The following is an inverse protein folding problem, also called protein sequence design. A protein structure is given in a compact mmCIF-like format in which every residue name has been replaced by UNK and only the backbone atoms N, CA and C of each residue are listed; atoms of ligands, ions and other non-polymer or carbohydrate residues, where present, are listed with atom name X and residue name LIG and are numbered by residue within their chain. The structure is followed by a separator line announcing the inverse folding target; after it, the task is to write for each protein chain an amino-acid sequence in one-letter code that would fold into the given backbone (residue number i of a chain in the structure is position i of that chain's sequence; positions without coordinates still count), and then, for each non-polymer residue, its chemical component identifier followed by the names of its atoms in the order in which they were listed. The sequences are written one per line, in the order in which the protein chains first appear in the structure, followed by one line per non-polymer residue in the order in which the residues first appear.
data_IF_428183787454
#
_entry.id   IF_428183787454
#
_cell.length_a   1.000
_cell.length_b   1.000
_cell.length_c   1.000
_cell.angle_alpha   90.00
_cell.angle_beta   90.00
_cell.angle_gamma   90.00
#
_symmetry.space_group_name_H-M   'P 1'
#
loop_
_entity.id
_entity.type
_entity.pdbx_description
1 polymer ?
#
# COMPACT_ATOMS: atom_id res chain seq x y z
N UNK A 1 77.78 39.48 1.23
CA UNK A 1 78.18 39.02 -0.12
C UNK A 1 77.73 38.03 -0.81
N UNK A 2 76.61 37.80 -1.71
CA UNK A 2 76.55 38.16 -3.17
C UNK A 2 74.95 37.59 -3.56
N UNK A 3 74.65 38.73 -4.56
CA UNK A 3 73.13 38.84 -5.38
C UNK A 3 73.43 37.39 -6.25
N UNK A 4 72.31 37.28 -6.60
CA UNK A 4 72.15 36.84 -8.47
C UNK A 4 70.18 36.46 -8.28
N UNK A 5 69.50 37.49 -8.21
CA UNK A 5 68.58 37.54 -9.87
C UNK A 5 68.06 36.17 -10.43
N UNK A 6 66.76 36.76 -10.74
CA UNK A 6 65.78 35.96 -11.14
C UNK A 6 66.02 35.83 -12.72
N UNK A 7 65.68 34.79 -13.34
CA UNK A 7 64.68 34.63 -14.41
C UNK A 7 64.84 33.23 -15.34
N UNK A 8 62.95 33.05 -15.21
CA UNK A 8 62.03 32.18 -16.08
C UNK A 8 62.95 30.88 -17.21
N UNK A 9 61.70 30.35 -16.53
CA UNK A 9 61.43 29.12 -18.03
C UNK A 9 59.85 28.18 -17.44
N UNK A 10 58.45 28.98 -17.02
CA UNK A 10 57.72 28.47 -17.99
C UNK A 10 57.32 26.82 -17.78
N UNK A 11 55.94 26.86 -17.03
CA UNK A 11 55.24 25.44 -16.87
C UNK A 11 53.67 26.05 -17.28
N UNK A 12 53.11 26.04 -18.20
CA UNK A 12 52.01 26.24 -18.82
C UNK A 12 51.13 24.95 -18.05
N UNK A 13 50.11 25.06 -17.67
CA UNK A 13 48.44 24.17 -17.61
C UNK A 13 48.53 23.09 -16.40
N UNK A 14 47.71 24.30 -15.45
CA UNK A 14 46.66 23.63 -14.33
C UNK A 14 45.69 24.48 -14.56
N UNK A 15 44.57 24.84 -14.92
CA UNK A 15 43.08 24.90 -14.25
C UNK A 15 42.12 24.83 -15.37
N UNK A 16 41.49 23.86 -15.61
CA UNK A 16 40.15 23.67 -15.80
C UNK A 16 39.33 22.95 -16.06
N UNK A 17 38.49 22.09 -15.92
CA UNK A 17 37.40 21.44 -15.80
C UNK A 17 37.37 19.89 -14.57
N UNK A 18 36.76 21.05 -13.26
CA UNK A 18 36.00 20.01 -12.57
C UNK A 18 34.68 21.02 -12.26
N UNK A 19 33.69 20.57 -13.73
CA UNK A 19 32.65 21.49 -13.73
C UNK A 19 32.00 20.62 -14.83
N UNK A 20 31.31 18.97 -14.71
CA UNK A 20 30.71 18.49 -15.27
C UNK A 20 30.54 16.85 -14.63
N UNK A 21 30.17 16.74 -13.92
CA UNK A 21 29.27 15.69 -12.95
C UNK A 21 27.90 16.12 -11.97
N UNK A 22 27.42 17.13 -12.13
CA UNK A 22 26.01 17.33 -11.57
C UNK A 22 24.93 17.48 -12.48
N UNK A 23 24.85 17.52 -13.81
CA UNK A 23 24.08 18.01 -14.79
C UNK A 23 23.43 17.15 -15.05
N UNK A 24 23.49 15.70 -14.45
CA UNK A 24 22.76 14.44 -14.98
C UNK A 24 21.54 14.38 -14.02
N UNK A 25 21.70 14.94 -12.67
CA UNK A 25 20.43 14.77 -11.85
C UNK A 25 19.37 15.15 -11.91
N UNK A 26 19.66 16.69 -12.59
CA UNK A 26 17.92 17.80 -11.71
C UNK A 26 17.47 17.43 -13.54
N UNK A 27 17.53 16.48 -14.29
CA UNK A 27 16.59 16.51 -15.61
C UNK A 27 15.41 15.16 -15.18
N UNK A 28 15.85 15.10 -14.23
CA UNK A 28 14.77 13.43 -13.32
C UNK A 28 14.00 13.93 -11.81
N UNK A 29 13.62 15.22 -11.99
CA UNK A 29 13.37 15.56 -10.73
C UNK A 29 11.42 16.90 -11.12
N UNK A 30 10.65 16.21 -10.83
CA UNK A 30 9.31 16.64 -10.96
C UNK A 30 9.23 18.33 -11.30
N UNK A 31 8.78 18.55 -12.16
CA UNK A 31 8.25 20.31 -12.52
C UNK A 31 7.28 20.90 -11.31
N UNK A 32 7.43 21.44 -10.21
CA UNK A 32 6.44 22.19 -9.69
C UNK A 32 6.02 23.07 -10.48
N UNK A 33 4.19 22.88 -10.19
CA UNK A 33 3.61 23.65 -10.24
C UNK A 33 3.51 24.45 -9.11
N UNK A 34 3.99 25.70 -9.08
CA UNK A 34 4.41 26.81 -7.47
C UNK A 34 3.02 27.75 -7.77
N UNK A 35 2.35 27.41 -7.44
CA UNK A 35 1.70 28.30 -6.44
C UNK A 35 0.73 27.53 -5.23
N UNK A 36 0.83 27.61 -4.20
CA UNK A 36 0.51 27.51 -3.00
C UNK A 36 0.45 28.44 -1.85
N UNK A 37 0.00 29.37 -1.15
CA UNK A 37 0.79 29.81 -0.33
C UNK A 37 1.01 29.23 1.11
N UNK A 38 1.57 30.03 1.47
CA UNK A 38 1.26 29.49 3.01
C UNK A 38 -0.07 29.19 3.89
N UNK A 39 -0.32 28.74 4.63
CA UNK A 39 -0.96 28.69 5.95
C UNK A 39 -0.74 26.93 6.61
N UNK A 40 -0.25 26.80 7.67
CA UNK A 40 0.38 25.83 8.33
C UNK A 40 -0.85 25.28 9.38
N UNK A 41 -0.80 23.68 9.54
CA UNK A 41 -0.66 23.23 10.83
C UNK A 41 -2.15 23.24 11.47
N UNK A 42 -2.93 21.96 11.34
CA UNK A 42 -3.04 20.82 12.36
C UNK A 42 -4.59 20.67 13.00
N UNK A 43 -4.99 20.18 13.13
CA UNK A 43 -6.02 19.67 14.28
C UNK A 43 -6.85 20.34 14.46
N UNK A 44 -8.41 20.58 13.75
CA UNK A 44 -9.48 20.65 14.24
C UNK A 44 -10.55 19.73 13.71
N UNK A 45 -11.68 18.84 14.73
CA UNK A 45 -13.10 18.61 14.29
C UNK A 45 -13.94 19.59 14.21
N UNK A 46 -13.15 21.35 13.88
CA UNK A 46 -14.13 21.83 13.39
C UNK A 46 -14.64 22.02 12.57
N UNK A 47 -15.94 22.56 12.24
CA UNK A 47 -16.89 22.71 10.89
C UNK A 47 -16.77 23.41 10.66
N UNK A 48 -15.44 23.67 9.67
CA UNK A 48 -15.06 25.10 8.77
C UNK A 48 -16.26 25.41 8.18
N UNK A 49 -16.42 26.94 8.07
CA UNK A 49 -17.64 27.35 7.35
C UNK A 49 -17.61 27.45 6.01
N UNK A 50 -18.51 27.10 5.81
CA UNK A 50 -18.81 26.41 3.90
C UNK A 50 -18.47 27.60 2.80
N UNK A 51 -17.25 27.33 1.95
CA UNK A 51 -17.32 28.39 1.26
C UNK A 51 -18.25 29.04 0.67
N UNK A 52 -18.48 30.25 -0.09
CA UNK A 52 -19.70 30.42 -0.90
C UNK A 52 -20.11 29.60 -2.18
N UNK A 53 -20.68 28.68 -2.22
CA UNK A 53 -20.62 27.95 -3.52
C UNK A 53 -20.27 26.17 -3.77
N UNK A 54 -19.90 25.94 -2.03
CA UNK A 54 -19.94 24.56 -2.12
C UNK A 54 -21.34 23.76 -2.21
N UNK A 55 -21.25 22.64 -2.71
CA UNK A 55 -22.37 21.94 -2.77
C UNK A 55 -23.17 21.68 -1.62
N UNK A 56 -23.88 21.02 -1.43
CA UNK A 56 -25.37 20.56 0.14
C UNK A 56 -23.94 19.04 0.17
N UNK A 57 -23.82 19.13 1.25
CA UNK A 57 -22.95 17.81 1.88
C UNK A 57 -24.30 16.91 1.94
N UNK A 58 -24.08 15.26 2.29
CA UNK A 58 -25.04 14.36 2.84
C UNK A 58 -25.43 14.48 4.42
N UNK A 59 -25.84 13.99 5.16
CA UNK A 59 -26.16 12.84 5.72
C UNK A 59 -25.11 12.88 6.92
N UNK A 60 -23.67 12.52 6.06
CA UNK A 60 -22.27 12.21 6.88
C UNK A 60 -21.33 13.43 6.86
N UNK A 61 -22.46 14.24 6.38
CA UNK A 61 -21.06 16.10 5.89
C UNK A 61 -20.63 15.97 4.34
N UNK A 62 -20.68 14.21 4.08
CA UNK A 62 -19.83 14.31 2.55
C UNK A 62 -20.45 15.06 1.27
N UNK A 63 -20.15 15.53 1.01
CA UNK A 63 -20.33 15.95 -1.11
C UNK A 63 -19.97 15.78 -1.75
N UNK A 64 -20.86 14.85 -2.30
CA UNK A 64 -20.28 13.64 -3.66
C UNK A 64 -19.93 14.36 -4.64
N UNK A 65 -19.00 12.78 -5.00
CA UNK A 65 -18.53 13.36 -7.01
C UNK A 65 -19.38 14.01 -7.72
N UNK A 66 -20.46 13.55 -7.64
CA UNK A 66 -21.51 13.63 -8.67
C UNK A 66 -21.97 15.26 -8.48
N UNK A 67 -22.24 16.18 -7.10
CA UNK A 67 -22.66 17.41 -7.03
C UNK A 67 -21.17 18.45 -7.25
N UNK A 68 -19.76 18.15 -7.43
CA UNK A 68 -19.06 18.94 -7.94
C UNK A 68 -19.04 18.83 -9.72
N UNK A 69 -19.75 17.83 -10.64
CA UNK A 69 -19.42 17.86 -12.16
C UNK A 69 -19.38 19.30 -13.09
N UNK A 70 -20.38 20.25 -12.07
CA UNK A 70 -20.58 21.37 -12.78
C UNK A 70 -19.99 22.44 -12.41
N UNK A 71 -19.10 22.04 -11.19
CA UNK A 71 -17.74 23.11 -10.91
C UNK A 71 -16.47 22.82 -11.64
N UNK A 72 -16.56 21.67 -11.04
CA UNK A 72 -15.41 20.77 -11.45
C UNK A 72 -15.04 19.78 -12.69
N UNK A 73 -15.62 20.06 -14.01
CA UNK A 73 -16.33 18.82 -14.79
C UNK A 73 -14.66 17.86 -15.78
N UNK A 74 -13.96 18.48 -15.74
CA UNK A 74 -12.76 17.98 -16.49
C UNK A 74 -12.42 16.64 -15.27
N UNK A 75 -12.12 17.20 -13.93
CA UNK A 75 -11.62 16.19 -12.51
C UNK A 75 -12.82 15.36 -12.41
N UNK A 76 -14.14 15.61 -12.41
CA UNK A 76 -15.19 14.85 -12.12
C UNK A 76 -15.40 13.76 -13.84
N UNK A 77 -15.09 14.41 -14.89
CA UNK A 77 -15.36 13.55 -15.81
C UNK A 77 -14.04 12.39 -16.22
N UNK A 78 -12.57 13.03 -16.02
CA UNK A 78 -11.66 11.91 -15.80
C UNK A 78 -11.57 10.99 -14.54
N UNK A 79 -12.47 11.37 -13.57
CA UNK A 79 -12.63 10.59 -12.35
C UNK A 79 -13.75 9.50 -12.71
N UNK A 80 -14.45 9.40 -13.82
CA UNK A 80 -15.89 8.58 -13.92
C UNK A 80 -14.89 7.75 -15.14
N UNK A 81 -14.16 8.17 -15.35
CA UNK A 81 -13.33 6.99 -16.76
C UNK A 81 -12.76 5.56 -15.73
N UNK A 82 -12.28 6.11 -14.98
CA UNK A 82 -12.61 4.87 -13.83
C UNK A 82 -13.63 3.44 -13.77
N UNK A 83 -14.62 3.64 -14.33
CA UNK A 83 -16.29 3.27 -14.92
C UNK A 83 -15.35 1.61 -15.51
N UNK A 84 -14.08 2.63 -16.88
CA UNK A 84 -13.53 1.06 -17.21
C UNK A 84 -13.30 0.19 -16.81
N UNK A 85 -12.41 0.32 -15.51
CA UNK A 85 -12.10 -1.12 -14.86
C UNK A 85 -12.56 -1.64 -13.69
N UNK A 86 -13.77 -2.21 -14.20
CA UNK A 86 -15.00 -2.98 -13.34
C UNK A 86 -14.98 -4.17 -13.14
N UNK A 87 -15.44 -4.87 -12.06
CA UNK A 87 -15.49 -6.01 -12.09
C UNK A 87 -15.69 -7.18 -12.67
N UNK A 88 -16.45 -7.11 -13.43
CA UNK A 88 -16.37 -7.36 -14.55
C UNK A 88 -15.79 -7.65 -16.16
N UNK A 89 -14.56 -6.97 -16.01
CA UNK A 89 -13.44 -6.08 -16.69
C UNK A 89 -12.59 -7.54 -17.30
N UNK A 90 -12.79 -8.64 -16.47
CA UNK A 90 -11.83 -9.90 -16.71
C UNK A 90 -10.96 -10.12 -15.97
N UNK A 91 -11.36 -9.34 -14.09
CA UNK A 91 -10.32 -9.60 -13.51
C UNK A 91 -9.82 -11.05 -13.38
N UNK A 92 -8.57 -10.96 -12.59
CA UNK A 92 -7.92 -11.82 -12.24
C UNK A 92 -8.65 -12.95 -10.98
N UNK A 93 -8.96 -13.76 -10.88
CA UNK A 93 -9.22 -14.46 -9.22
C UNK A 93 -7.37 -15.22 -9.03
N UNK A 94 -7.00 -14.18 -7.73
CA UNK A 94 -5.54 -14.74 -7.65
C UNK A 94 -5.75 -16.08 -7.21
N UNK A 95 -6.57 -16.62 -6.23
CA UNK A 95 -6.68 -18.36 -5.80
C UNK A 95 -6.43 -19.43 -7.08
N UNK A 96 -7.18 -18.96 -8.07
CA UNK A 96 -6.68 -19.58 -9.89
C UNK A 96 -5.57 -19.51 -9.86
N UNK A 97 -4.52 -18.09 -10.17
CA UNK A 97 -3.70 -17.66 -10.81
C UNK A 97 -2.62 -18.53 -9.89
N UNK A 98 -2.85 -18.26 -8.58
CA UNK A 98 -1.85 -18.19 -7.70
C UNK A 98 -2.31 -20.01 -6.59
N UNK A 99 -2.84 -21.21 -7.55
CA UNK A 99 -3.18 -22.23 -6.62
C UNK A 99 -2.84 -22.57 -5.08
N UNK A 100 -1.53 -22.20 -5.13
CA UNK A 100 -0.71 -22.28 -3.77
C UNK A 100 -1.65 -21.38 -2.51
N UNK A 101 -1.85 -20.55 -2.81
CA UNK A 101 -2.91 -19.50 -2.09
C UNK A 101 -3.70 -20.34 -1.51
N UNK A 102 -4.80 -21.47 -1.92
CA UNK A 102 -5.70 -22.40 -1.04
C UNK A 102 -5.63 -23.24 -0.09
N UNK A 103 -3.81 -23.11 0.18
CA UNK A 103 -3.11 -23.85 1.09
C UNK A 103 -3.11 -22.81 2.06
N UNK A 104 -1.98 -21.79 1.69
CA UNK A 104 -1.14 -20.61 2.65
C UNK A 104 -2.33 -19.96 3.35
N UNK A 105 -3.37 -20.06 2.86
CA UNK A 105 -4.47 -18.68 3.34
C UNK A 105 -5.66 -19.36 4.19
N UNK A 106 -5.71 -21.27 4.07
CA UNK A 106 -6.72 -22.09 5.09
C UNK A 106 -6.77 -21.14 6.55
N UNK A 107 -8.11 -21.11 6.09
CA UNK A 107 -8.75 -20.68 8.22
C UNK A 107 -8.89 -19.12 7.68
N UNK A 108 -8.49 -18.71 6.82
CA UNK A 108 -8.71 -17.04 6.56
C UNK A 108 -10.12 -16.88 5.75
N UNK A 109 -10.16 -15.44 5.22
CA UNK A 109 -11.44 -14.90 4.85
C UNK A 109 -10.89 -15.08 2.88
N UNK A 110 -9.51 -14.37 2.86
CA UNK A 110 -8.67 -14.58 1.42
C UNK A 110 -8.99 -15.87 0.70
N UNK A 111 -9.12 -17.00 2.05
CA UNK A 111 -8.90 -18.27 1.11
C UNK A 111 -10.97 -18.53 0.20
N UNK A 112 -11.61 -18.15 0.77
CA UNK A 112 -13.13 -17.92 0.05
C UNK A 112 -13.08 -17.01 -1.02
N UNK A 113 -12.29 -15.80 -1.31
CA UNK A 113 -12.01 -15.09 -2.94
C UNK A 113 -10.83 -14.17 -2.23
N UNK A 114 -10.28 -14.13 -3.55
CA UNK A 114 -9.23 -12.77 -3.43
C UNK A 114 -9.43 -12.83 -4.94
N UNK A 115 -9.37 -11.52 -5.66
CA UNK A 115 -9.50 -11.10 -7.17
C UNK A 115 -8.82 -9.74 -7.20
N UNK A 116 -8.32 -9.96 -8.11
CA UNK A 116 -7.61 -8.27 -8.85
C UNK A 116 -8.07 -7.28 -8.62
N UNK A 117 -7.35 -5.78 -7.90
CA UNK A 117 -8.18 -5.01 -7.88
C UNK A 117 -8.95 -4.23 -8.69
N UNK A 118 -10.06 -4.10 -9.04
CA UNK A 118 -10.77 -2.95 -9.53
C UNK A 118 -10.72 -1.62 -9.63
N UNK A 119 -11.19 -0.89 -10.53
CA UNK A 119 -11.25 0.85 -10.05
C UNK A 119 -11.84 1.18 -8.30
N UNK A 120 -11.34 2.40 -7.93
CA UNK A 120 -11.88 2.99 -6.58
C UNK A 120 -13.66 3.38 -6.75
N UNK A 121 -14.31 3.54 -8.23
CA UNK A 121 -15.93 3.91 -8.16
C UNK A 121 -16.87 2.53 -7.79
N UNK A 122 -16.30 1.23 -7.60
CA UNK A 122 -16.45 0.27 -7.32
C UNK A 122 -16.06 -0.64 -6.24
N UNK A 123 -15.51 0.57 -5.38
CA UNK A 123 -15.14 0.10 -3.97
C UNK A 123 -15.88 -0.48 -3.02
N UNK A 124 -17.05 0.18 -2.97
CA UNK A 124 -18.30 -0.42 -2.02
C UNK A 124 -18.97 -1.81 -2.84
N UNK A 125 -19.09 -1.84 -4.00
CA UNK A 125 -19.65 -2.91 -4.80
C UNK A 125 -18.36 -4.03 -4.70
N UNK A 126 -17.50 -3.52 -4.53
CA UNK A 126 -16.46 -5.17 -4.42
C UNK A 126 -16.28 -5.43 -2.96
N UNK A 127 -16.52 -5.15 -2.28
CA UNK A 127 -15.94 -5.15 -0.64
C UNK A 127 -17.64 -5.89 -0.31
N UNK A 128 -18.92 -5.18 -1.01
CA UNK A 128 -20.48 -6.12 -1.14
C UNK A 128 -20.10 -7.48 -1.23
N UNK A 129 -19.48 -7.39 -2.56
CA UNK A 129 -19.61 -8.81 -3.07
C UNK A 129 -18.99 -9.90 -2.61
N UNK A 130 -17.34 -9.66 -2.37
CA UNK A 130 -16.75 -10.67 -2.14
C UNK A 130 -17.04 -11.46 -1.43
N UNK A 131 -16.55 -12.61 -1.56
CA UNK A 131 -16.35 -13.90 -0.79
C UNK A 131 -16.28 -13.78 0.66
N UNK A 132 -15.40 -12.92 0.70
CA UNK A 132 -15.19 -12.05 2.17
C UNK A 132 -15.96 -11.88 3.25
N UNK A 133 -16.53 -11.28 2.94
CA UNK A 133 -17.64 -10.37 3.77
C UNK A 133 -19.25 -10.94 3.21
N UNK A 134 -19.64 -12.01 2.50
CA UNK A 134 -20.42 -12.75 2.38
C UNK A 134 -20.35 -13.90 2.65
N UNK A 135 -19.44 -14.75 2.99
CA UNK A 135 -19.53 -16.04 3.65
C UNK A 135 -18.97 -15.69 5.02
N UNK A 136 -18.56 -14.94 5.63
CA UNK A 136 -18.15 -15.03 6.55
C UNK A 136 -18.28 -13.47 7.14
N UNK A 137 -18.50 -13.22 8.46
CA UNK A 137 -19.33 -11.81 9.30
C UNK A 137 -17.86 -11.30 9.24
N UNK A 138 -17.77 -9.69 8.74
CA UNK A 138 -17.29 -9.13 9.54
C UNK A 138 -17.01 -7.46 10.28
N UNK A 139 -16.26 -7.26 11.01
CA UNK A 139 -16.34 -5.92 11.57
C UNK A 139 -16.46 -4.47 10.87
N UNK A 140 -17.39 -4.05 10.88
CA UNK A 140 -17.20 -2.21 10.20
C UNK A 140 -15.58 -1.76 9.19
N UNK A 141 -14.62 -2.36 10.56
CA UNK A 141 -13.26 -1.48 9.72
C UNK A 141 -13.29 -2.12 8.44
N UNK A 142 -13.73 -3.34 7.67
CA UNK A 142 -13.53 -3.32 6.31
C UNK A 142 -13.98 -2.37 5.08
N UNK A 143 -14.57 -1.01 6.16
CA UNK A 143 -15.52 -0.20 5.43
C UNK A 143 -14.39 0.70 5.17
N UNK A 144 -13.42 1.10 5.88
CA UNK A 144 -12.64 1.87 6.10
C UNK A 144 -11.80 2.82 5.21
N UNK A 145 -11.67 1.68 4.06
CA UNK A 145 -10.72 2.09 2.51
C UNK A 145 -12.14 2.36 1.57
N UNK A 146 -13.30 2.68 1.80
CA UNK A 146 -14.34 1.95 0.72
C UNK A 146 -14.91 3.09 0.34
N UNK A 147 -15.33 3.84 1.59
CA UNK A 147 -16.20 5.19 1.16
C UNK A 147 -15.65 6.27 2.13
N UNK A 148 -15.88 7.50 1.75
CA UNK A 148 -15.50 8.59 2.58
C UNK A 148 -16.88 8.78 3.63
N UNK A 149 -18.11 8.53 3.46
CA UNK A 149 -18.83 8.39 3.93
C UNK A 149 -18.72 7.74 5.81
N UNK A 150 -17.87 6.71 5.92
CA UNK A 150 -17.95 5.82 6.67
C UNK A 150 -16.46 6.35 7.60
N UNK A 151 -15.42 7.18 6.81
CA UNK A 151 -14.22 7.69 7.27
C UNK A 151 -14.74 8.63 8.53
N UNK A 152 -15.62 9.98 7.86
CA UNK A 152 -16.67 11.02 8.24
C UNK A 152 -17.61 10.52 9.34
N UNK A 153 -17.85 9.38 9.54
CA UNK A 153 -18.75 9.02 10.27
C UNK A 153 -17.88 8.34 11.68
N UNK A 154 -17.26 7.68 11.45
CA UNK A 154 -15.95 7.34 12.73
C UNK A 154 -15.46 9.05 13.12
N UNK A 155 -14.74 9.93 12.13
CA UNK A 155 -14.52 11.16 12.65
C UNK A 155 -15.47 11.63 13.83
N UNK A 156 -16.85 11.68 13.21
CA UNK A 156 -17.74 12.72 14.38
C UNK A 156 -17.93 11.60 15.24
N UNK A 157 -18.26 10.10 15.49
CA UNK A 157 -18.96 9.55 16.38
C UNK A 157 -17.56 8.58 17.47
N UNK A 158 -16.64 8.86 16.96
CA UNK A 158 -15.72 7.87 17.23
C UNK A 158 -15.13 6.52 16.88
N UNK A 159 -14.14 5.89 17.94
CA UNK A 159 -14.14 4.56 17.28
C UNK A 159 -14.57 3.45 17.61
N UNK A 160 -15.85 3.60 18.76
CA UNK A 160 -16.46 2.79 19.13
C UNK A 160 -17.49 1.59 17.40
N UNK A 161 -17.54 2.65 16.65
CA UNK A 161 -18.11 2.46 14.97
C UNK A 161 -17.18 1.39 14.66
N UNK A 162 -16.19 1.31 14.65
CA UNK A 162 -15.17 -0.26 13.98
C UNK A 162 -15.83 -1.39 14.60
N UNK A 163 -16.63 -1.79 15.71
CA UNK A 163 -16.74 -2.61 16.25
C UNK A 163 -18.06 -3.19 15.91
N UNK A 164 -18.84 -2.88 14.90
CA UNK A 164 -20.23 -3.05 14.97
C UNK A 164 -19.78 -3.98 13.74
N UNK A 165 -21.49 -4.42 13.19
CA UNK A 165 -20.96 -5.50 12.21
C UNK A 165 -21.08 -4.86 10.67
N UNK A 166 -19.93 -5.37 9.93
CA UNK A 166 -19.82 -4.80 8.19
C UNK A 166 -21.36 -5.17 7.96
N UNK A 167 -22.42 -6.32 8.31
CA UNK A 167 -23.27 -6.12 6.98
C UNK A 167 -24.65 -5.51 7.59
N UNK A 168 -24.12 -4.95 9.18
CA UNK A 168 -25.39 -3.70 9.41
C UNK A 168 -25.43 -2.58 9.02
N UNK A 169 -23.72 -2.05 8.80
CA UNK A 169 -23.63 -0.54 8.27
C UNK A 169 -23.24 -0.86 6.72
N UNK A 170 -22.25 -1.80 6.12
CA UNK A 170 -22.35 -1.30 4.62
C UNK A 170 -23.63 -1.19 4.07
N UNK A 171 -24.81 -0.88 4.28
CA UNK A 171 -25.92 -1.05 2.95
C UNK A 171 -25.97 0.33 2.96
N UNK A 172 -26.20 1.42 4.26
CA UNK A 172 -26.14 2.84 5.11
C UNK A 172 -25.29 3.76 3.98
N UNK A 173 -24.13 3.65 3.18
CA UNK A 173 -22.96 4.30 2.41
C UNK A 173 -23.36 4.06 1.25
N UNK A 174 -23.19 4.99 0.13
CA UNK A 174 -23.75 4.83 -1.25
C UNK A 174 -22.66 5.81 -1.69
N UNK A 175 -21.94 6.31 -1.54
CA UNK A 175 -20.80 7.28 -1.85
C UNK A 175 -18.72 6.50 -2.17
N UNK A 176 -18.50 6.04 -3.31
CA UNK A 176 -17.70 5.21 -2.98
C UNK A 176 -16.05 5.86 -2.56
N UNK A 177 -15.12 5.43 -3.38
CA UNK A 177 -14.04 6.45 -3.04
C UNK A 177 -13.93 7.91 -3.96
N UNK A 178 -13.84 8.96 -3.17
CA UNK A 178 -14.48 9.84 -4.44
C UNK A 178 -13.71 11.24 -3.65
N UNK A 179 -13.94 12.26 -4.24
CA UNK A 179 -13.52 13.66 -4.01
C UNK A 179 -12.80 13.88 -2.75
N UNK A 180 -13.94 13.44 -1.26
CA UNK A 180 -13.67 14.10 -0.18
C UNK A 180 -12.62 13.06 0.40
N UNK A 181 -12.39 11.93 0.14
CA UNK A 181 -11.29 11.63 0.86
C UNK A 181 -10.20 12.12 0.76
N UNK A 182 -9.78 12.72 -0.59
CA UNK A 182 -7.99 13.52 -1.00
C UNK A 182 -8.56 14.81 -0.04
N UNK A 183 -10.04 15.48 -0.49
CA UNK A 183 -9.92 16.39 -0.32
C UNK A 183 -11.23 17.31 0.42
N UNK A 184 -11.51 16.31 1.43
CA UNK A 184 -12.61 17.00 2.14
C UNK A 184 -13.85 17.25 1.57
N UNK A 185 -13.99 18.71 1.50
CA UNK A 185 -15.10 19.49 0.92
C UNK A 185 -14.52 20.54 0.43
N UNK A 186 -13.24 20.71 0.45
CA UNK A 186 -12.39 21.73 -0.04
C UNK A 186 -11.46 21.04 -1.38
N UNK A 187 -12.37 21.30 -2.46
CA UNK A 187 -11.66 20.63 -3.78
C UNK A 187 -10.05 21.27 -4.31
N UNK A 188 -9.77 22.02 -3.93
CA UNK A 188 -8.57 22.87 -4.21
C UNK A 188 -7.61 22.48 -2.83
N UNK A 189 -7.58 21.97 -1.73
CA UNK A 189 -6.64 21.73 -0.82
C UNK A 189 -6.75 20.14 -0.59
N UNK A 190 -5.35 19.13 -0.62
CA UNK A 190 -5.31 18.62 0.16
C UNK A 190 -5.69 17.62 1.61
N UNK A 191 -6.21 16.72 1.90
CA UNK A 191 -6.48 16.55 3.16
C UNK A 191 -6.41 15.11 3.47
N UNK A 192 -5.67 14.15 4.42
CA UNK A 192 -5.62 13.18 4.85
C UNK A 192 -6.80 13.08 6.09
N UNK A 193 -7.94 12.46 5.45
CA UNK A 193 -9.05 12.09 6.36
C UNK A 193 -8.77 10.85 7.07
N UNK A 194 -8.36 9.98 7.09
CA UNK A 194 -8.10 8.67 7.44
C UNK A 194 -7.38 8.58 8.89
N UNK A 195 -7.94 8.94 10.04
CA UNK A 195 -7.14 9.61 11.22
C UNK A 195 -6.09 8.12 11.92
N UNK A 196 -6.66 6.69 11.31
CA UNK A 196 -5.15 6.30 11.86
C UNK A 196 -4.00 5.80 11.29
N UNK A 197 -4.22 6.32 9.48
CA UNK A 197 -2.69 6.45 8.67
C UNK A 197 -2.08 8.14 9.41
N UNK A 198 -2.91 8.91 9.80
CA UNK A 198 -2.48 10.15 9.99
C UNK A 198 -1.66 9.98 11.43
N UNK A 199 -2.36 9.29 12.58
CA UNK A 199 -1.46 8.75 13.67
C UNK A 199 -0.30 7.89 13.59
N UNK A 200 -0.45 6.99 12.48
CA UNK A 200 1.02 6.01 11.74
C UNK A 200 1.68 6.86 11.59
N UNK A 201 1.93 7.95 10.66
CA UNK A 201 2.44 8.64 10.46
C UNK A 201 3.34 9.34 11.61
N UNK A 202 2.50 10.35 12.47
CA UNK A 202 3.13 10.93 13.38
C UNK A 202 3.53 12.22 13.06
N UNK A 203 4.82 12.39 13.08
CA UNK A 203 5.72 13.19 12.56
C UNK A 203 5.94 13.96 10.91
N UNK A 204 5.69 12.45 10.58
CA UNK A 204 5.74 12.34 9.23
C UNK A 204 4.67 12.87 8.60
N UNK A 205 3.90 12.96 9.36
CA UNK A 205 2.86 13.62 8.75
C UNK A 205 2.34 15.34 8.47
N UNK A 206 1.96 15.20 6.96
CA UNK A 206 2.05 17.08 6.59
C UNK A 206 2.45 17.20 5.87
N UNK A 207 2.57 18.68 5.14
CA UNK A 207 3.12 19.18 4.44
C UNK A 207 4.40 19.78 4.19
N UNK A 208 5.16 19.53 5.48
CA UNK A 208 6.60 19.36 6.19
C UNK A 208 7.10 18.20 5.70
N UNK A 209 6.64 17.00 5.55
CA UNK A 209 7.26 15.90 5.92
C UNK A 209 8.03 16.09 4.24
N UNK A 210 8.78 14.65 4.27
CA UNK A 210 9.63 14.44 3.49
C UNK A 210 8.73 13.58 2.09
N UNK A 211 7.67 13.18 2.59
CA UNK A 211 6.89 12.59 1.63
C UNK A 211 5.83 13.66 1.17
N UNK A 212 5.43 13.95 0.45
CA UNK A 212 4.17 14.86 -0.86
C UNK A 212 3.19 14.40 -0.07
N UNK A 213 2.60 15.55 0.13
CA UNK A 213 1.02 15.27 0.17
C UNK A 213 0.03 14.48 -0.74
N UNK A 214 0.40 14.66 -2.12
CA UNK A 214 -0.11 14.07 -3.00
C UNK A 214 -0.02 12.43 -3.06
N UNK A 215 1.14 12.22 -1.91
CA UNK A 215 1.63 10.65 -1.57
C UNK A 215 0.66 10.41 -0.72
N UNK A 216 0.60 11.36 0.77
CA UNK A 216 -0.05 10.92 2.20
C UNK A 216 -1.63 10.66 1.62
N UNK A 217 -2.36 11.15 0.68
CA UNK A 217 -3.59 11.15 0.04
C UNK A 217 -4.04 9.72 -0.17
N UNK A 218 -2.96 8.79 -1.17
CA UNK A 218 -2.95 7.64 -1.35
C UNK A 218 -2.80 6.60 -0.19
N UNK A 219 -1.97 6.82 0.45
CA UNK A 219 -1.20 6.34 1.37
C UNK A 219 -2.51 6.09 2.46
N UNK A 220 -3.55 6.68 2.64
CA UNK A 220 -4.85 6.64 3.71
C UNK A 220 -5.32 4.86 3.39
N UNK A 221 -5.14 4.41 2.28
CA UNK A 221 -5.85 2.95 1.67
C UNK A 221 -4.71 1.93 1.33
N UNK A 222 -3.71 2.55 0.46
CA UNK A 222 -2.70 2.04 0.34
C UNK A 222 -1.44 1.68 0.99
N UNK A 223 -1.84 0.73 2.14
CA UNK A 223 -0.94 1.00 3.12
C UNK A 223 -1.16 -0.77 3.47
N UNK A 224 -0.39 -1.40 4.48
CA UNK A 224 -0.57 -2.40 5.53
C UNK A 224 -0.76 -2.00 6.64
N UNK A 225 -2.25 -2.90 7.02
CA UNK A 225 -3.32 -2.57 8.34
C UNK A 225 -3.65 -3.83 8.72
N UNK A 226 -3.78 -3.90 10.11
CA UNK A 226 -4.47 -4.70 10.93
C UNK A 226 -5.51 -4.35 11.92
N UNK A 227 -6.28 -4.99 12.36
CA UNK A 227 -7.37 -4.78 13.11
C UNK A 227 -7.21 -5.05 14.99
N UNK A 228 -6.63 -3.82 15.36
CA UNK A 228 -6.30 -4.24 17.13
C UNK A 228 -6.85 -5.02 17.35
N UNK A 229 -6.64 -5.73 18.05
CA UNK A 229 -7.59 -6.90 19.02
C UNK A 229 -8.17 -6.62 20.21
N UNK A 230 -7.64 -5.37 20.35
CA UNK A 230 -8.01 -4.57 21.78
C UNK A 230 -9.99 -4.09 21.33
N UNK A 231 -9.15 -2.74 20.78
CA UNK A 231 -9.95 -1.55 20.40
C UNK A 231 -10.82 -1.81 19.05
N UNK A 232 -10.51 -2.83 18.48
CA UNK A 232 -11.29 -3.08 16.97
C UNK A 232 -10.18 -1.88 15.69
N UNK A 233 -9.52 -1.16 16.18
CA UNK A 233 -9.42 -0.08 14.93
C UNK A 233 -8.72 -0.61 14.27
N UNK A 234 -8.85 0.11 13.17
CA UNK A 234 -7.82 -0.01 11.94
C UNK A 234 -7.05 0.44 12.34
N UNK A 235 -5.65 -0.04 11.75
CA UNK A 235 -4.14 0.55 12.56
C UNK A 235 -3.18 -0.24 11.46
N UNK A 236 -2.01 0.81 11.31
CA UNK A 236 -0.77 0.48 10.74
C UNK A 236 0.13 -0.24 11.83
N UNK A 237 0.56 -0.97 11.39
CA UNK A 237 1.63 -1.82 12.24
C UNK A 237 3.43 -1.24 12.43
N UNK A 238 3.17 0.24 12.27
CA UNK A 238 4.25 1.09 12.38
C UNK A 238 4.07 2.13 12.81
N UNK A 239 5.15 3.01 13.60
CA UNK A 239 5.43 4.87 13.61
C UNK A 239 6.24 5.38 12.80
N UNK A 240 6.19 6.26 11.99
CA UNK A 240 6.80 7.17 11.09
C UNK A 240 7.01 6.12 9.64
N UNK A 241 7.74 6.72 8.64
CA UNK A 241 8.17 6.12 7.47
C UNK A 241 9.73 5.15 7.80
N UNK A 242 10.58 5.94 8.52
CA UNK A 242 11.62 4.90 9.04
C UNK A 242 11.14 3.45 9.39
N UNK A 243 9.93 3.24 10.30
CA UNK A 243 9.59 2.18 10.94
C UNK A 243 8.44 0.93 9.34
N UNK A 244 7.82 1.58 8.31
CA UNK A 244 7.69 1.13 7.19
C UNK A 244 8.38 0.00 6.31
N UNK A 245 9.52 -0.76 6.94
CA UNK A 245 9.77 -1.74 6.60
C UNK A 245 9.78 -3.14 6.57
N UNK A 246 9.96 -4.02 5.48
CA UNK A 246 9.20 -5.40 5.92
C UNK A 246 9.85 -6.10 7.77
N UNK A 247 10.67 -5.88 8.04
CA UNK A 247 11.50 -6.29 8.80
C UNK A 247 11.04 -5.66 10.07
N UNK A 248 11.09 -4.41 10.35
CA UNK A 248 10.57 -3.61 11.13
C UNK A 248 9.24 -4.10 11.53
N UNK A 249 8.30 -3.82 10.49
CA UNK A 249 6.77 -4.37 10.49
C UNK A 249 6.85 -6.16 10.94
N UNK A 250 7.54 -7.04 10.48
CA UNK A 250 7.26 -8.27 11.22
C UNK A 250 7.57 -8.00 12.56
N UNK A 251 9.06 -7.26 13.33
CA UNK A 251 9.36 -7.17 14.50
C UNK A 251 8.00 -6.24 15.37
N UNK A 252 7.30 -5.27 14.38
CA UNK A 252 6.05 -4.89 15.18
C UNK A 252 5.31 -6.06 15.78
N UNK A 253 4.82 -6.69 14.88
CA UNK A 253 3.61 -8.08 15.36
C UNK A 253 4.17 -9.45 16.16
N UNK A 254 5.61 -9.48 16.08
CA UNK A 254 6.15 -10.36 16.31
C UNK A 254 6.41 -10.11 17.85
N UNK A 255 6.60 -8.58 18.39
CA UNK A 255 6.63 -7.93 20.10
C UNK A 255 5.36 -8.15 20.70
N UNK A 256 3.94 -7.86 19.92
CA UNK A 256 3.07 -8.04 20.06
C UNK A 256 2.26 -9.66 20.44
N UNK A 257 3.04 -10.96 19.83
CA UNK A 257 2.73 -11.61 19.63
C UNK A 257 1.11 -11.73 18.97
N UNK A 258 1.39 -10.74 17.93
CA UNK A 258 0.30 -10.91 16.88
C UNK A 258 -0.35 -12.34 16.16
N UNK A 259 -1.02 -12.19 15.90
CA UNK A 259 -1.94 -13.31 14.51
C UNK A 259 -3.32 -13.07 14.09
N UNK A 260 -3.36 -12.71 12.37
CA UNK A 260 -4.75 -12.32 12.22
C UNK A 260 -5.39 -13.73 11.95
N UNK A 261 -4.82 -14.84 11.73
CA UNK A 261 -5.30 -16.05 11.90
C UNK A 261 -4.04 -17.25 12.08
N UNK A 262 -4.61 -18.09 13.18
CA UNK A 262 -4.09 -19.60 13.43
C UNK A 262 -4.15 -20.41 12.00
N UNK A 263 -3.18 -20.81 11.63
CA UNK A 263 -3.19 -21.83 10.25
C UNK A 263 -3.98 -22.94 10.81
N UNK A 264 -5.25 -23.40 9.61
CA UNK A 264 -5.95 -24.74 10.26
C UNK A 264 -5.36 -25.76 9.53
N UNK A 265 -4.48 -25.90 9.08
CA UNK A 265 -3.36 -27.22 9.20
C UNK A 265 -1.97 -27.16 10.09
N UNK A 266 -1.83 -26.62 10.17
CA UNK A 266 -0.32 -26.59 11.24
C UNK A 266 -0.60 -25.70 12.36
N UNK A 267 -1.70 -25.10 12.72
CA UNK A 267 -1.68 -24.08 13.62
C UNK A 267 -0.79 -22.84 13.82
N UNK A 268 0.19 -22.71 12.94
CA UNK A 268 1.28 -21.71 13.05
C UNK A 268 0.36 -20.58 13.13
N UNK A 269 0.97 -19.54 13.70
CA UNK A 269 0.26 -17.86 14.36
C UNK A 269 0.76 -17.36 12.75
N UNK A 270 0.20 -16.67 12.11
CA UNK A 270 -0.17 -15.79 10.83
C UNK A 270 -0.51 -14.79 10.70
N UNK A 271 0.16 -14.00 9.53
CA UNK A 271 0.23 -12.73 9.38
C UNK A 271 -0.06 -12.29 8.33
N UNK A 272 -1.51 -12.12 8.05
CA UNK A 272 -1.95 -11.46 6.34
C UNK A 272 -1.20 -10.29 6.12
N UNK A 273 -0.63 -9.79 5.11
CA UNK A 273 -0.44 -8.53 4.92
C UNK A 273 -1.18 -7.91 3.51
N UNK A 274 -1.45 -6.48 3.70
CA UNK A 274 -2.51 -6.19 2.78
C UNK A 274 -1.86 -5.04 2.03
N UNK A 275 -1.70 -4.66 0.60
CA UNK A 275 -1.69 -3.99 -0.45
C UNK A 275 -0.49 -2.99 -0.13
N UNK A 276 0.65 -2.98 0.13
CA UNK A 276 1.96 -2.38 0.97
C UNK A 276 2.49 -1.22 -0.03
N UNK A 277 1.95 -0.76 -0.84
CA UNK A 277 2.67 0.59 -1.99
C UNK A 277 2.99 1.62 -1.15
N UNK A 278 2.41 2.52 -0.31
CA UNK A 278 2.94 2.81 0.42
C UNK A 278 4.65 3.03 1.28
N UNK A 279 4.31 1.71 2.24
CA UNK A 279 5.69 1.11 2.36
C UNK A 279 6.54 0.54 1.39
N UNK A 280 6.02 0.11 0.38
CA UNK A 280 7.19 -0.11 -0.98
C UNK A 280 7.78 1.32 -1.25
N UNK A 281 7.11 2.18 -1.64
CA UNK A 281 7.50 3.55 -1.61
C UNK A 281 7.98 4.63 -0.99
N UNK A 282 7.78 4.40 0.41
CA UNK A 282 8.48 5.97 1.00
C UNK A 282 8.57 5.14 2.54
N UNK A 283 8.82 3.57 2.58
CA UNK A 283 9.31 2.94 4.06
C UNK A 283 11.05 2.99 4.04
N UNK A 284 11.52 3.23 5.25
CA UNK A 284 12.88 3.51 5.06
C UNK A 284 13.31 4.27 4.45
N UNK A 285 14.36 3.35 3.58
CA UNK A 285 15.36 4.25 2.41
C UNK A 285 14.42 3.93 1.45
N UNK A 286 13.80 5.16 1.15
CA UNK A 286 12.22 5.32 0.08
C UNK A 286 12.40 4.49 -0.97
N UNK A 287 11.88 4.24 -2.29
CA UNK A 287 12.17 4.11 -3.99
C UNK A 287 12.87 5.10 -4.32
N UNK A 288 13.26 4.42 -5.47
CA UNK A 288 14.44 5.54 -6.09
C UNK A 288 13.69 6.80 -6.45
N UNK A 289 12.42 6.30 -7.37
CA UNK A 289 11.52 7.25 -7.97
C UNK A 289 10.87 8.59 -6.82
N UNK A 290 10.52 8.02 -5.43
CA UNK A 290 10.06 8.96 -4.46
C UNK A 290 11.66 9.65 -3.98
N UNK A 291 12.51 9.22 -3.78
CA UNK A 291 13.71 10.03 -3.43
C UNK A 291 14.46 11.15 -4.45
N UNK A 292 13.76 10.93 -5.73
CA UNK A 292 13.58 11.93 -6.89
C UNK A 292 12.97 13.14 -6.63
N UNK A 293 11.68 12.68 -5.39
CA UNK A 293 11.01 13.50 -5.20
C UNK A 293 9.16 13.44 -6.05
N UNK A 294 9.38 12.01 -7.14
CA UNK A 294 7.86 11.64 -7.41
C UNK A 294 6.78 11.37 -6.62
N UNK A 295 5.41 11.97 -6.51
CA UNK A 295 4.61 11.38 -6.47
C UNK A 295 3.80 10.52 -6.75
N UNK A 296 3.10 9.79 -6.11
CA UNK A 296 1.94 9.11 -6.15
C UNK A 296 1.37 9.81 -7.34
N UNK A 297 0.72 11.01 -7.32
CA UNK A 297 0.12 11.58 -8.45
C UNK A 297 0.82 12.22 -9.19
N UNK A 298 2.03 11.89 -9.64
CA UNK A 298 2.87 12.48 -10.77
C UNK A 298 2.84 11.28 -11.85
N UNK A 299 2.64 10.15 -11.14
CA UNK A 299 2.41 9.01 -12.11
C UNK A 299 1.19 8.62 -12.47
N UNK A 300 0.24 8.34 -11.66
CA UNK A 300 -1.04 7.52 -11.29
C UNK A 300 -1.90 9.07 -11.62
N UNK A 301 -1.88 10.08 -11.90
CA UNK A 301 -3.01 11.56 -11.74
C UNK A 301 -2.07 12.26 -12.77
N UNK A 302 -1.33 11.89 -14.03
CA UNK A 302 -0.67 12.87 -14.84
C UNK A 302 -1.44 13.69 -14.96
N UNK A 303 -0.76 15.34 -15.31
CA UNK A 303 -1.46 16.14 -16.22
C UNK A 303 -1.61 16.04 -17.47
N UNK A 304 -3.29 16.54 -18.05
CA UNK A 304 -3.61 16.19 -19.14
C UNK A 304 -4.43 17.64 -19.73
N UNK A 305 -4.15 18.10 -20.95
CA UNK A 305 -4.66 19.14 -21.54
C UNK A 305 -5.97 18.97 -21.74
N UNK A 306 -6.97 19.83 -21.39
CA UNK A 306 -8.45 19.96 -21.52
C UNK A 306 -8.56 21.17 -22.05
N UNK A 307 -9.79 21.87 -22.74
CA UNK A 307 -10.31 22.81 -23.27
C UNK A 307 -9.57 24.39 -23.21
N UNK A 308 -9.81 24.40 -21.49
CA UNK A 308 -9.54 25.42 -20.89
C UNK A 308 -8.24 25.97 -20.21
N UNK A 309 -7.07 24.72 -20.62
CA UNK A 309 -5.99 24.33 -19.67
C UNK A 309 -5.96 23.01 -19.44
N UNK A 310 -4.15 22.65 -18.35
CA UNK A 310 -4.23 21.74 -18.28
C UNK A 310 -5.30 21.57 -16.57
N UNK A 311 -4.92 20.67 -16.26
CA UNK A 311 -5.19 19.85 -15.14
C UNK A 311 -4.50 18.64 -14.56
N UNK A 312 -4.91 17.85 -13.72
CA UNK A 312 -4.61 16.90 -12.82
C UNK A 312 -5.61 16.02 -13.34
N UNK A 313 -5.62 14.99 -14.04
CA UNK A 313 -6.45 13.65 -14.33
C UNK A 313 -6.50 13.05 -12.81
N UNK A 314 -7.82 12.56 -12.83
CA UNK A 314 -8.79 11.95 -11.60
C UNK A 314 -9.03 10.35 -12.47
N UNK A 315 -8.30 9.95 -13.58
CA UNK A 315 -8.46 8.59 -14.06
C UNK A 315 -7.18 7.72 -13.52
N UNK A 316 -7.37 7.33 -12.19
CA UNK A 316 -6.28 6.38 -11.82
C UNK A 316 -5.90 5.12 -12.39
N UNK A 317 -4.87 5.34 -13.67
CA UNK A 317 -4.39 4.00 -14.12
C UNK A 317 -2.68 3.70 -13.81
N UNK A 318 -2.28 3.12 -14.72
CA UNK A 318 -1.45 2.60 -14.73
C UNK A 318 -0.74 4.08 -15.76
N UNK A 319 0.82 4.46 -15.37
CA UNK A 319 1.28 5.03 -16.16
C UNK A 319 1.52 4.86 -17.22
N UNK A 320 2.04 3.70 -17.38
CA UNK A 320 2.45 3.05 -19.07
C UNK A 320 1.19 3.44 -19.97
N UNK A 321 -0.10 3.82 -19.45
CA UNK A 321 -1.48 4.01 -20.10
C UNK A 321 -1.41 5.15 -20.57
N UNK A 322 -0.62 6.09 -19.74
CA UNK A 322 -0.63 7.81 -20.39
C UNK A 322 0.63 7.99 -21.39
N UNK A 323 0.46 7.63 -22.43
CA UNK A 323 1.53 8.00 -23.40
C UNK A 323 2.36 9.41 -23.31
N UNK A 324 0.95 10.31 -23.13
CA UNK A 324 1.54 12.12 -23.12
C UNK A 324 2.35 12.01 -21.95
N UNK A 325 2.13 11.69 -20.53
CA UNK A 325 3.11 11.60 -19.81
C UNK A 325 4.01 10.69 -19.70
N UNK A 326 4.65 9.76 -20.63
CA UNK A 326 5.18 9.18 -20.63
C UNK A 326 6.41 10.20 -21.63
N UNK A 327 5.49 10.35 -22.96
CA UNK A 327 6.84 11.22 -23.81
C UNK A 327 7.01 12.81 -22.95
N UNK A 328 6.11 13.02 -22.30
CA UNK A 328 6.91 14.27 -21.78
C UNK A 328 7.60 14.43 -20.35
N UNK A 329 7.66 13.68 -19.65
CA UNK A 329 8.42 13.27 -18.82
C UNK A 329 9.02 12.27 -17.95
N UNK A 330 8.67 10.73 -18.62
CA UNK A 330 9.11 9.50 -18.21
C UNK A 330 10.23 9.56 -19.29
N UNK A 331 10.15 9.31 -20.16
CA UNK A 331 11.06 9.33 -21.77
C UNK A 331 12.63 10.20 -21.46
N UNK A 332 12.94 11.13 -20.94
CA UNK A 332 13.64 11.70 -20.55
C UNK A 332 15.02 11.41 -19.73
N UNK A 333 14.28 10.34 -18.97
CA UNK A 333 15.10 9.54 -18.44
C UNK A 333 15.36 7.90 -18.40
N UNK A 334 14.23 7.54 -19.16
CA UNK A 334 14.06 6.28 -19.23
C UNK A 334 13.25 5.68 -20.96
N UNK A 335 15.10 5.51 -21.26
CA UNK A 335 14.82 5.20 -22.98
C UNK A 335 13.32 3.69 -23.52
N UNK A 336 12.99 3.14 -22.42
CA UNK A 336 11.97 2.27 -22.72
C UNK A 336 11.81 1.53 -21.20
N UNK A 337 10.82 2.57 -21.06
CA UNK A 337 10.12 2.12 -19.46
C UNK A 337 9.35 0.87 -19.35
N UNK A 338 8.34 0.73 -21.05
CA UNK A 338 7.28 -0.40 -20.94
C UNK A 338 8.00 -1.44 -20.76
N UNK A 339 8.96 -2.10 -21.75
CA UNK A 339 9.96 -3.23 -21.31
C UNK A 339 10.62 -3.08 -20.00
N UNK A 340 11.12 -2.01 -19.20
CA UNK A 340 11.89 -2.45 -18.18
C UNK A 340 10.44 -2.50 -17.14
N UNK A 341 9.68 -2.32 -16.92
CA UNK A 341 8.83 -2.25 -15.95
C UNK A 341 8.34 -4.06 -16.32
N UNK A 342 7.86 -4.34 -17.47
CA UNK A 342 7.49 -5.41 -18.01
C UNK A 342 8.26 -6.22 -17.49
N UNK A 343 9.45 -6.11 -17.59
CA UNK A 343 10.98 -7.31 -17.26
C UNK A 343 11.42 -7.38 -15.51
N UNK A 344 10.47 -6.11 -15.08
CA UNK A 344 10.69 -6.42 -13.46
C UNK A 344 9.36 -7.35 -13.05
N UNK A 345 8.40 -7.19 -13.42
CA UNK A 345 7.00 -7.66 -13.08
C UNK A 345 6.67 -9.00 -14.06
N UNK A 346 7.73 -9.63 -15.26
CA UNK A 346 7.99 -10.56 -15.14
C UNK A 346 8.84 -11.80 -13.95
N UNK A 347 9.64 -10.95 -13.76
CA UNK A 347 11.19 -11.34 -12.54
C UNK A 347 10.58 -11.61 -11.39
N UNK A 348 9.70 -11.22 -10.68
CA UNK A 348 8.44 -10.85 -9.44
C UNK A 348 7.71 -12.27 -10.11
N UNK A 349 6.84 -11.76 -10.70
CA UNK A 349 5.82 -12.84 -11.01
C UNK A 349 6.48 -14.64 -11.20
N UNK A 350 7.46 -14.78 -11.68
CA UNK A 350 8.51 -15.63 -11.54
C UNK A 350 8.66 -16.58 -9.85
N UNK A 351 9.46 -15.35 -9.30
CA UNK A 351 10.03 -15.84 -8.29
C UNK A 351 8.87 -15.45 -6.83
N UNK A 352 8.07 -15.11 -7.30
CA UNK A 352 6.41 -15.09 -6.11
C UNK A 352 5.48 -16.48 -6.51
N UNK A 353 5.85 -17.09 -7.69
CA UNK A 353 5.04 -18.16 -8.40
C UNK A 353 6.05 -19.48 -7.21
N UNK A 354 7.32 -19.41 -7.75
CA UNK A 354 8.09 -20.55 -7.26
C UNK A 354 8.07 -20.61 -5.66
N UNK A 355 8.13 -19.29 -5.01
CA UNK A 355 8.22 -19.42 -3.58
C UNK A 355 6.65 -19.64 -2.84
N UNK A 356 5.89 -19.55 -3.59
CA UNK A 356 4.39 -20.06 -2.93
C UNK A 356 4.25 -21.32 -2.78
N UNK A 357 4.86 -21.75 -4.06
CA UNK A 357 4.82 -23.22 -4.25
C UNK A 357 5.46 -24.30 -3.30
N UNK A 358 6.68 -23.92 -2.94
CA UNK A 358 7.68 -23.84 -1.68
C UNK A 358 6.81 -23.41 -0.28
N UNK A 359 6.32 -22.88 -0.35
CA UNK A 359 5.57 -22.33 1.16
C UNK A 359 4.28 -23.28 1.24
N UNK A 360 4.00 -23.76 0.26
CA UNK A 360 2.58 -24.48 0.55
C UNK A 360 3.79 -26.25 0.72
N UNK A 361 4.36 -26.56 0.06
CA UNK A 361 5.04 -27.70 0.39
C UNK A 361 5.45 -27.79 1.41
N UNK A 362 6.31 -26.83 2.22
CA UNK A 362 6.58 -26.93 3.69
C UNK A 362 4.89 -26.99 4.59
N UNK A 363 4.10 -26.10 4.50
CA UNK A 363 3.30 -26.73 4.95
C UNK A 363 2.25 -27.82 4.86
N UNK A 364 2.36 -28.30 3.67
CA UNK A 364 1.86 -29.69 3.51
C UNK A 364 2.87 -30.52 3.99
N UNK A 365 4.43 -30.37 4.31
CA UNK A 365 5.06 -31.28 5.11
C UNK A 365 4.58 -31.30 6.74
N UNK A 366 4.63 -30.19 7.08
CA UNK A 366 4.31 -29.62 8.60
C UNK A 366 3.30 -30.50 8.88
N UNK A 367 2.07 -30.21 8.32
CA UNK A 367 1.21 -30.79 8.84
C UNK A 367 1.12 -32.42 8.86
N UNK A 368 1.94 -32.94 8.03
CA UNK A 368 1.80 -34.49 8.22
C UNK A 368 2.63 -34.87 8.96
N UNK A 369 3.64 -34.12 9.08
CA UNK A 369 5.09 -34.62 10.09
C UNK A 369 4.70 -34.64 11.77
N UNK A 370 3.69 -33.69 11.66
CA UNK A 370 3.19 -33.32 12.85
C UNK A 370 1.82 -33.75 13.29
N UNK A 371 1.35 -34.24 12.46
CA UNK A 371 -0.16 -34.12 12.76
C UNK A 371 -0.76 -34.56 13.63
N UNK A 372 -0.19 -36.36 14.69
CA UNK A 372 -0.35 -36.42 15.76
C UNK A 372 -0.27 -34.88 16.99
N UNK A 373 0.38 -34.02 16.91
CA UNK A 373 0.67 -33.32 17.75
C UNK A 373 -0.42 -32.23 17.70
N UNK A 374 -0.70 -32.00 16.31
CA UNK A 374 -0.89 -31.03 15.98
C UNK A 374 -2.61 -31.58 16.39
N UNK A 375 -3.12 -32.81 15.88
CA UNK A 375 -4.45 -32.93 16.52
C UNK A 375 -4.34 -32.68 18.10
N UNK A 376 -3.76 -33.14 18.95
CA UNK A 376 -3.70 -33.28 20.27
C UNK A 376 -4.10 -31.86 20.97
N UNK A 377 -3.12 -31.04 19.99
CA UNK A 377 -3.52 -29.55 20.13
C UNK A 377 -4.84 -29.00 20.19
N UNK A 378 -5.41 -29.23 19.02
CA UNK A 378 -6.81 -28.90 18.70
C UNK A 378 -7.85 -29.47 19.65
N UNK A 379 -7.80 -30.83 20.01
CA UNK A 379 -8.30 -31.40 20.78
C UNK A 379 -8.51 -31.40 22.34
N UNK A 380 -7.39 -30.25 23.07
CA UNK A 380 -7.04 -29.56 24.11
C UNK A 380 -7.54 -28.19 24.00
N UNK A 381 -7.67 -27.77 22.92
CA UNK A 381 -8.38 -26.36 22.69
C UNK A 381 -9.65 -26.29 22.58
N UNK A 382 -10.37 -26.98 21.89
CA UNK A 382 -11.86 -27.79 21.50
C UNK A 382 -12.59 -28.16 22.85
N UNK A 383 -11.81 -28.93 23.69
CA UNK A 383 -12.03 -29.14 25.40
C UNK A 383 -12.20 -28.19 26.18
N UNK A 384 -11.48 -26.88 25.98
CA UNK A 384 -11.43 -25.89 26.97
C UNK A 384 -10.73 -26.07 28.46
N UNK A 385 -9.62 -27.06 28.02
CA UNK A 385 -8.58 -27.49 28.82
C UNK A 385 -7.33 -27.14 28.91
N UNK A 386 -6.28 -27.62 29.79
CA UNK A 386 -4.77 -27.15 29.53
C UNK A 386 -4.19 -27.45 28.05
N UNK A 387 -3.69 -26.69 27.13
CA UNK A 387 -3.44 -26.74 25.79
C UNK A 387 -1.67 -27.28 26.27
N UNK A 388 -1.28 -28.57 25.76
CA UNK A 388 -0.14 -29.18 25.51
C UNK A 388 1.04 -28.26 24.64
N UNK A 389 2.05 -27.92 25.19
CA UNK A 389 2.98 -27.10 24.81
C UNK A 389 3.06 -27.97 23.57
N UNK A 390 3.53 -27.25 21.95
CA UNK A 390 4.58 -27.64 20.96
C UNK A 390 5.41 -27.60 21.62
N UNK A 391 6.24 -28.80 20.25
CA UNK A 391 7.72 -29.54 20.33
C UNK A 391 8.42 -27.94 19.63
N UNK A 392 9.61 -27.85 20.17
CA UNK A 392 10.59 -26.80 19.88
C UNK A 392 10.92 -26.64 18.38
N UNK A 393 10.63 -27.98 17.63
CA UNK A 393 10.71 -28.05 16.53
C UNK A 393 9.77 -27.58 15.49
N UNK A 394 8.49 -28.13 16.47
CA UNK A 394 7.07 -27.30 15.63
C UNK A 394 7.11 -26.04 15.72
N UNK A 395 7.23 -25.27 16.77
CA UNK A 395 7.34 -24.05 16.84
C UNK A 395 8.53 -23.57 15.96
N UNK A 396 9.44 -23.85 15.45
CA UNK A 396 10.62 -23.24 14.84
C UNK A 396 9.92 -23.34 13.74
N UNK A 397 9.87 -24.20 12.89
CA UNK A 397 8.75 -24.30 11.86
C UNK A 397 7.69 -23.59 11.55
N UNK A 398 6.53 -22.93 12.68
CA UNK A 398 5.95 -21.83 12.68
C UNK A 398 6.33 -20.78 12.72
N UNK A 399 7.28 -20.69 13.38
CA UNK A 399 7.73 -19.31 12.98
C UNK A 399 8.61 -19.11 11.53
N UNK A 400 9.37 -20.18 10.67
CA UNK A 400 9.48 -20.16 9.46
C UNK A 400 8.55 -20.29 8.23
N UNK A 401 7.61 -20.68 8.76
CA UNK A 401 6.21 -20.56 7.83
C UNK A 401 5.67 -19.07 7.98
N UNK A 402 5.31 -18.61 9.45
CA UNK A 402 4.99 -17.45 9.32
C UNK A 402 5.71 -15.83 8.39
N UNK A 403 6.69 -16.58 8.79
CA UNK A 403 8.28 -15.43 8.62
C UNK A 403 8.30 -15.64 6.52
N UNK A 404 8.38 -16.80 6.08
CA UNK A 404 8.30 -17.30 4.60
C UNK A 404 7.12 -16.55 4.04
N UNK A 405 5.97 -16.64 4.59
CA UNK A 405 4.51 -16.24 4.15
C UNK A 405 4.27 -14.26 4.68
N UNK A 406 4.82 -14.25 5.61
CA UNK A 406 4.78 -12.80 5.71
C UNK A 406 5.81 -11.84 4.53
N UNK A 407 6.61 -12.39 4.45
CA UNK A 407 7.63 -11.62 3.40
C UNK A 407 7.57 -11.75 2.21
N UNK A 408 6.67 -13.06 1.74
CA UNK A 408 6.64 -13.36 0.22
C UNK A 408 4.65 -12.36 0.21
N UNK A 409 3.97 -12.39 1.39
CA UNK A 409 2.75 -11.81 1.02
C UNK A 409 3.36 -9.91 0.96
N UNK A 410 4.27 -9.63 1.29
CA UNK A 410 4.31 -8.14 1.47
C UNK A 410 4.45 -7.90 0.32
N UNK A 411 5.22 -8.95 -1.19
CA UNK A 411 5.55 -7.86 -2.15
C UNK A 411 4.40 -8.60 -3.53
N UNK A 412 3.75 -9.81 -2.95
CA UNK A 412 2.69 -10.52 -3.90
C UNK A 412 0.93 -9.49 -3.53
N UNK A 413 1.29 -9.07 -2.40
CA UNK A 413 -0.33 -8.02 -2.60
C UNK A 413 -0.01 -6.57 -3.24
N UNK A 414 1.56 -6.51 -3.08
CA UNK A 414 1.32 -4.83 -3.66
C UNK A 414 1.34 -4.70 -4.85
N UNK A 415 0.63 -3.95 -5.67
CA UNK A 415 -0.11 -4.22 -7.22
C UNK A 415 0.98 -3.76 -8.59
N UNK A 416 2.43 -3.03 -8.13
CA UNK A 416 2.89 -3.19 -9.22
C UNK A 416 3.62 -4.21 -9.65
N UNK A 417 3.89 -4.68 -8.57
CA UNK A 417 4.63 -6.18 -9.07
C UNK A 417 6.24 -5.77 -8.94
N UNK A 418 6.17 -4.85 -8.19
CA UNK A 418 7.76 -4.27 -7.90
C UNK A 418 8.20 -3.32 -8.74
N UNK A 419 7.40 -3.22 -9.76
CA UNK A 419 7.56 -1.60 -10.51
C UNK A 419 8.42 -0.15 -9.83
N UNK A 420 7.19 -0.34 -8.33
CA UNK A 420 7.85 0.45 -7.18
C UNK A 420 8.90 0.64 -6.71
N UNK A 421 9.61 -0.54 -6.46
CA UNK A 421 10.84 -0.36 -5.48
C UNK A 421 11.56 -2.02 -6.48
N UNK A 422 11.78 -2.21 -7.09
CA UNK A 422 12.35 -3.59 -7.76
C UNK A 422 13.82 -4.00 -6.54
N UNK A 423 14.08 -3.40 -5.55
CA UNK A 423 15.21 -3.76 -5.12
C UNK A 423 15.01 -4.28 -3.80
N UNK A 424 13.60 -3.48 -3.36
CA UNK A 424 13.27 -3.86 -2.35
C UNK A 424 12.01 -5.05 -1.98
N UNK A 425 11.69 -5.45 -3.23
CA UNK A 425 11.17 -6.29 -3.74
C UNK A 425 12.22 -7.84 -3.52
N UNK A 426 12.93 -7.84 -4.50
CA UNK A 426 14.08 -8.64 -4.41
C UNK A 426 14.40 -9.33 -3.27
N UNK A 427 15.08 -8.18 -2.15
CA UNK A 427 15.18 -8.41 -1.42
C UNK A 427 14.18 -9.04 0.05
N UNK A 428 13.28 -8.65 -0.57
CA UNK A 428 12.55 -9.15 0.43
C UNK A 428 11.89 -10.54 -0.22
N UNK A 429 11.86 -11.09 -0.31
CA UNK A 429 11.72 -12.28 -1.77
C UNK A 429 12.56 -13.46 -1.56
N UNK A 430 13.91 -12.64 -1.21
CA UNK A 430 15.29 -13.13 -0.56
C UNK A 430 15.11 -14.13 0.34
N UNK A 431 14.21 -13.21 1.61
CA UNK A 431 13.96 -13.60 2.86
C UNK A 431 13.18 -14.61 2.78
N UNK A 432 12.05 -14.17 1.88
CA UNK A 432 10.36 -15.17 2.12
C UNK A 432 11.44 -17.09 1.73
N UNK A 433 12.31 -16.54 0.54
CA UNK A 433 12.70 -17.95 0.14
C UNK A 433 14.07 -18.64 1.51
N UNK A 434 14.69 -17.81 2.03
CA UNK A 434 15.35 -18.53 2.52
C UNK A 434 14.80 -18.93 4.02
N UNK A 435 13.92 -18.33 4.20
CA UNK A 435 12.94 -18.76 5.55
C UNK A 435 12.16 -20.10 5.03
N UNK A 436 12.05 -20.29 4.20
CA UNK A 436 10.89 -21.78 3.53
C UNK A 436 12.05 -22.72 3.02
N UNK A 437 13.37 -22.13 2.59
CA UNK A 437 14.58 -23.25 2.21
C UNK A 437 14.23 -23.90 3.37
N UNK A 438 15.21 -23.00 4.52
CA UNK A 438 15.29 -23.36 6.02
C UNK A 438 14.12 -24.44 6.66
N UNK A 439 12.85 -24.03 6.83
CA UNK A 439 11.83 -25.23 6.89
C UNK A 439 12.15 -26.67 6.28
N UNK A 440 11.81 -26.36 4.89
CA UNK A 440 11.81 -27.73 3.89
C UNK A 440 13.30 -28.71 4.36
N UNK A 441 14.78 -27.51 4.80
CA UNK A 441 15.64 -28.31 5.31
C UNK A 441 15.42 -29.19 6.87
N UNK A 442 14.82 -28.72 7.68
CA UNK A 442 14.12 -29.47 8.82
C UNK A 442 13.62 -30.20 8.55
N UNK A 443 12.43 -30.22 7.29
CA UNK A 443 11.22 -31.43 7.30
C UNK A 443 12.13 -32.37 6.41
N UNK A 444 13.05 -32.39 5.62
CA UNK A 444 14.03 -33.59 4.93
C UNK A 444 14.48 -34.40 5.70
#
# INVERSE_FOLDING_TARGET
MTKVKRNKVALWGASLCAFGLVAGLAACAPQSATDAGDDAAATSNAKLPQQEGTPKADEYGVVTAEAWKDVYPYQYSSYMENEANSPDSGKHDYLELYPALNTMYKGYAFALGYDEASSHVYALQSVKETPRTTQKEQLANCITCKTPQFTAKVNSEGDEVYTEKFNDMIGEFTEPISCYNCHENEPQSLSVTGQYFVKSLGSDYGEASEVPMESQVCGQCHNEYYFDPDTKVTTNPYEGTDEMTPDAILAYYDERGYKDWEHADTLAPMIKVQHTEFETMYGGDMAPMAKQGYSCADCHMGTVEGEDGEYTSHNWTSPLENQQLVESNCSECHDDLATKVKDIQAEEEERVTSISEKIEQMTKQVAERYADEIAAIKAAKEAGGEVPAASEELQTLWTLQRNAQFYWDFVMVENSEGAHNSVLTRETLDKAEAAVDEGLALLA
#
